data_IF_926744591415
#
_entry.id   IF_926744591415
#
_cell.length_a   1.000
_cell.length_b   1.000
_cell.length_c   1.000
_cell.angle_alpha   90.00
_cell.angle_beta   90.00
_cell.angle_gamma   90.00
#
_symmetry.space_group_name_H-M   'P 1'
#
loop_
_entity.id
_entity.type
_entity.pdbx_description
1 polymer ?
#
# COMPACT_ATOMS: atom_id res chain seq x y z
N UNK A 1 5.33 -1.70 12.63
CA UNK A 1 4.26 -1.31 12.37
C UNK A 1 3.32 -1.54 12.10
N UNK A 2 3.05 -2.49 11.61
CA UNK A 2 1.53 -3.88 11.31
C UNK A 2 0.69 -3.70 12.79
N UNK A 3 1.69 -4.36 13.81
CA UNK A 3 1.01 -4.04 15.51
C UNK A 3 0.23 -2.58 15.85
N UNK A 4 0.97 -1.49 14.91
CA UNK A 4 0.51 0.22 15.56
C UNK A 4 -0.72 0.29 14.43
N UNK A 5 -0.68 -0.52 13.41
CA UNK A 5 -2.37 -0.12 13.26
C UNK A 5 -3.09 -1.20 13.30
N UNK A 6 -2.61 -2.06 13.76
CA UNK A 6 -4.09 -3.29 14.24
C UNK A 6 -4.17 -3.19 15.57
N UNK A 7 -3.61 -1.97 16.97
CA UNK A 7 -3.90 -1.17 17.46
C UNK A 7 -4.92 -0.19 17.55
N UNK A 8 -4.44 0.39 16.10
CA UNK A 8 -5.37 1.36 16.12
C UNK A 8 -7.10 0.81 15.68
N UNK A 9 -6.69 0.07 14.48
CA UNK A 9 -7.74 -0.64 13.66
C UNK A 9 -7.63 -1.60 13.81
N UNK A 10 -8.93 -2.48 15.10
CA UNK A 10 -8.65 -3.91 15.44
C UNK A 10 -9.82 -4.37 14.32
N UNK A 11 -9.56 -5.34 13.59
CA UNK A 11 -10.62 -6.65 13.06
C UNK A 11 -11.23 -7.44 14.37
N UNK A 12 -12.26 -7.04 13.61
CA UNK A 12 -13.21 -9.02 14.49
C UNK A 12 -12.57 -10.43 13.98
N UNK A 13 -12.83 -11.29 15.41
CA UNK A 13 -11.40 -12.35 15.77
C UNK A 13 -12.46 -13.31 14.54
N UNK A 14 -12.78 -13.43 13.50
CA UNK A 14 -13.32 -13.71 11.90
C UNK A 14 -12.52 -13.11 10.80
N UNK A 15 -11.66 -12.13 11.23
CA UNK A 15 -11.44 -11.53 10.05
C UNK A 15 -9.76 -12.13 9.40
N UNK A 16 -9.90 -12.94 8.31
CA UNK A 16 -8.78 -13.62 7.34
C UNK A 16 -7.04 -12.58 7.54
N UNK A 17 -7.29 -11.39 7.53
CA UNK A 17 -6.42 -10.07 7.31
C UNK A 17 -6.48 -9.86 8.59
N UNK A 18 -5.47 -9.08 9.02
CA UNK A 18 -5.67 -7.70 10.06
C UNK A 18 -5.15 -6.36 8.83
N UNK A 19 -5.56 -5.12 9.34
CA UNK A 19 -5.32 -4.05 8.73
C UNK A 19 -3.72 -3.85 8.71
N UNK A 20 -3.13 -4.13 9.46
CA UNK A 20 -1.71 -4.25 9.79
C UNK A 20 -1.36 -4.98 8.91
N UNK A 21 -1.73 -6.05 8.32
CA UNK A 21 -1.10 -6.79 7.46
C UNK A 21 -1.22 -6.40 6.04
N UNK A 22 -2.49 -5.62 5.64
CA UNK A 22 -2.82 -5.75 4.03
C UNK A 22 -1.78 -4.31 3.74
N UNK A 23 -2.16 -3.06 4.83
CA UNK A 23 -1.17 -1.95 4.95
C UNK A 23 0.65 -2.09 4.43
N UNK A 24 0.81 -3.20 5.78
CA UNK A 24 2.22 -4.00 5.66
C UNK A 24 2.36 -4.01 3.78
N UNK A 25 1.67 -5.00 3.32
CA UNK A 25 1.58 -5.46 1.95
C UNK A 25 1.77 -4.12 1.13
N UNK A 26 1.28 -3.31 1.36
CA UNK A 26 0.58 -1.90 0.27
C UNK A 26 2.50 -1.02 0.80
N UNK A 27 3.16 -1.25 1.38
CA UNK A 27 4.22 -0.31 1.42
C UNK A 27 5.28 -1.55 0.77
N UNK A 28 5.46 -2.19 -0.07
CA UNK A 28 6.38 -2.88 -0.89
C UNK A 28 5.57 -2.76 -2.12
N UNK A 29 4.35 -2.94 -1.85
CA UNK A 29 3.94 -2.44 -3.35
C UNK A 29 4.06 -0.89 -4.17
N UNK A 30 3.88 -0.18 -3.03
CA UNK A 30 4.77 1.32 -3.72
C UNK A 30 6.31 1.57 -3.84
N UNK A 31 7.02 0.32 -3.35
CA UNK A 31 8.75 0.44 -3.69
C UNK A 31 9.09 -0.66 -5.09
N UNK A 32 8.13 -1.03 -5.43
CA UNK A 32 8.34 -2.06 -6.18
C UNK A 32 7.60 -1.35 -7.63
N UNK A 33 7.63 -1.61 -9.01
CA UNK A 33 6.18 -1.33 -9.79
C UNK A 33 5.05 -1.95 -9.35
N UNK A 34 4.30 -0.78 -8.73
CA UNK A 34 3.28 -0.48 -8.05
C UNK A 34 1.73 -0.78 -8.67
N UNK A 35 0.99 -2.04 -8.63
CA UNK A 35 0.14 -2.35 -9.15
C UNK A 35 -0.82 -1.98 -7.91
N UNK A 36 -2.67 -1.91 -9.25
CA UNK A 36 -2.92 -0.55 -8.39
C UNK A 36 -3.99 -1.55 -7.87
N UNK A 37 -5.06 -1.16 -6.77
CA UNK A 37 -5.91 -2.28 -5.36
C UNK A 37 -6.23 -3.54 -6.39
N UNK A 38 -7.25 -3.43 -7.19
CA UNK A 38 -7.36 -4.71 -7.95
C UNK A 38 -6.80 -5.31 -8.93
N UNK A 39 -5.17 -5.00 -8.67
CA UNK A 39 -4.22 -6.25 -8.87
C UNK A 39 -3.03 -6.68 -7.89
N UNK A 40 -3.34 -6.20 -6.84
CA UNK A 40 -2.46 -6.01 -5.58
C UNK A 40 -2.21 -7.34 -5.58
N UNK A 41 -3.19 -8.56 -5.37
CA UNK A 41 -2.95 -10.01 -5.18
C UNK A 41 -2.28 -10.66 -6.74
N UNK A 42 -2.32 -9.86 -7.61
CA UNK A 42 -1.77 -10.55 -9.09
C UNK A 42 0.08 -10.24 -8.27
N UNK A 43 0.00 -9.10 -8.41
CA UNK A 43 1.20 -8.62 -7.60
C UNK A 43 2.00 -9.07 -6.43
N UNK A 44 1.29 -9.36 -5.46
CA UNK A 44 1.98 -10.79 -4.39
C UNK A 44 1.99 -11.91 -4.92
N UNK A 45 1.69 -12.14 -5.90
CA UNK A 45 2.14 -13.62 -6.41
C UNK A 45 3.43 -13.53 -7.74
N UNK A 46 3.60 -11.78 -7.47
CA UNK A 46 4.91 -12.51 -8.68
C UNK A 46 6.21 -11.63 -7.63
N UNK A 47 6.05 -11.94 -6.48
CA UNK A 47 7.01 -11.15 -5.48
C UNK A 47 6.96 -12.17 -4.09
N UNK A 48 7.57 -12.12 -2.96
CA UNK A 48 8.06 -12.70 -1.80
C UNK A 48 7.12 -12.16 -0.70
N UNK A 49 6.03 -12.13 -1.30
CA UNK A 49 5.09 -11.30 -0.48
C UNK A 49 4.56 -12.13 0.67
N UNK A 50 4.12 -13.92 0.58
CA UNK A 50 3.90 -14.67 1.30
C UNK A 50 4.87 -15.38 2.73
N UNK A 51 6.01 -15.30 1.64
CA UNK A 51 7.17 -15.42 2.88
C UNK A 51 7.58 -14.46 3.47
N UNK A 52 7.40 -13.24 3.25
CA UNK A 52 8.17 -11.95 3.60
C UNK A 52 6.89 -11.36 4.54
N UNK A 53 6.14 -11.52 4.20
CA UNK A 53 5.25 -10.94 5.65
C UNK A 53 3.70 -11.89 5.60
N UNK A 54 3.78 -13.14 5.75
CA UNK A 54 3.03 -14.31 6.05
C UNK A 54 1.48 -13.79 5.46
N UNK A 55 1.55 -13.53 5.10
CA UNK A 55 0.03 -13.17 3.63
C UNK A 55 -0.02 -13.41 2.45
N UNK A 56 -1.31 -14.19 2.37
CA UNK A 56 -1.61 -14.97 1.14
C UNK A 56 -2.50 -14.54 -0.05
N UNK A 57 -1.64 -14.26 -1.35
CA UNK A 57 -1.62 -13.17 -2.07
C UNK A 57 -3.31 -13.15 -2.62
N UNK A 58 -3.87 -14.61 -2.63
CA UNK A 58 -5.46 -14.92 -2.74
C UNK A 58 -5.97 -14.09 -1.83
N UNK A 59 -6.31 -13.13 -0.63
CA UNK A 59 -6.33 -12.28 -0.10
C UNK A 59 -6.50 -11.10 -0.44
N UNK A 60 -5.28 -10.46 -1.30
CA UNK A 60 -5.38 -9.28 -1.61
C UNK A 60 -5.97 -8.58 -2.74
N UNK A 61 -6.79 -9.67 -3.78
CA UNK A 61 -7.60 -9.21 -4.45
C UNK A 61 -8.91 -9.20 -4.46
N UNK A 62 -9.29 -9.25 -3.11
CA UNK A 62 -11.07 -8.64 -2.74
C UNK A 62 -11.03 -7.40 -1.93
N UNK A 63 -12.09 -7.44 -1.21
CA UNK A 63 -12.39 -6.09 -0.99
C UNK A 63 -11.67 -5.68 0.36
N UNK A 64 -10.85 -6.62 1.01
CA UNK A 64 -9.63 -6.33 2.28
C UNK A 64 -9.26 -5.69 2.32
N UNK A 65 -8.56 -4.71 0.91
CA UNK A 65 -7.22 -3.47 0.86
C UNK A 65 -8.71 -2.39 0.97
N UNK A 66 -9.88 -2.08 0.50
CA UNK A 66 -10.74 -1.49 0.23
C UNK A 66 -11.17 -0.78 2.12
N UNK A 67 -11.77 -2.45 2.72
CA UNK A 67 -12.09 -1.80 3.80
C UNK A 67 -10.52 -1.60 4.55
N UNK A 68 -9.34 -2.00 4.68
CA UNK A 68 -8.28 -1.35 5.46
C UNK A 68 -7.69 -0.05 5.32
N UNK A 69 -8.22 0.37 4.39
CA UNK A 69 -8.53 2.11 3.91
C UNK A 69 -9.27 2.39 4.44
N UNK A 70 -10.40 2.10 4.67
CA UNK A 70 -11.55 2.75 5.03
C UNK A 70 -11.50 2.97 6.40
N UNK A 71 -11.14 1.73 7.01
CA UNK A 71 -10.38 1.36 8.66
C UNK A 71 -9.36 2.56 8.93
N UNK A 72 -8.72 2.83 8.28
CA UNK A 72 -7.46 3.62 8.69
C UNK A 72 -7.62 4.86 8.63
N UNK A 73 -8.46 5.60 7.73
CA UNK A 73 -8.60 7.27 7.32
C UNK A 73 -8.95 7.72 8.57
N UNK A 74 -10.20 7.83 8.89
CA UNK A 74 -10.04 8.08 9.97
C UNK A 74 -8.73 8.19 11.33
N UNK A 75 -7.96 7.07 11.54
CA UNK A 75 -6.64 7.04 12.47
C UNK A 75 -5.54 7.62 11.71
N UNK A 76 -5.57 8.11 10.62
CA UNK A 76 -4.30 8.42 10.17
C UNK A 76 -3.29 8.84 10.45
N UNK A 77 -3.82 10.03 11.34
CA UNK A 77 -2.95 11.08 12.01
C UNK A 77 -1.73 10.12 13.17
N UNK A 78 -2.98 9.68 13.96
CA UNK A 78 -2.81 8.76 15.27
C UNK A 78 -1.35 7.82 14.64
N UNK A 79 -1.88 7.37 13.68
CA UNK A 79 -1.05 6.05 13.17
C UNK A 79 0.52 6.49 12.55
N UNK A 80 0.08 7.70 11.45
CA UNK A 80 1.59 8.70 11.14
C UNK A 80 2.33 9.36 12.31
N UNK A 81 1.80 9.80 13.38
CA UNK A 81 2.33 10.41 14.73
C UNK A 81 3.15 8.87 15.34
N UNK A 82 2.58 7.91 15.37
CA UNK A 82 2.98 6.86 16.24
C UNK A 82 3.97 6.34 15.65
N UNK A 83 3.94 5.50 14.19
CA UNK A 83 5.30 5.40 13.24
C UNK A 83 6.74 6.21 13.51
N UNK A 84 6.14 7.81 13.18
CA UNK A 84 6.97 8.50 12.95
C UNK A 84 8.21 8.91 13.96
N UNK A 85 7.17 8.82 15.63
CA UNK A 85 8.04 8.49 16.93
C UNK A 85 8.83 7.23 16.84
N UNK A 86 8.24 6.24 16.70
CA UNK A 86 9.21 5.27 16.87
C UNK A 86 10.51 5.14 15.63
N UNK A 87 10.00 5.63 14.60
CA UNK A 87 10.94 5.89 13.80
C UNK A 87 12.46 6.41 14.01
N UNK A 88 11.67 7.93 14.68
CA UNK A 88 12.87 9.16 15.30
C UNK A 88 13.55 7.87 16.21
N UNK A 89 13.08 7.07 17.53
CA UNK A 89 13.62 6.69 18.34
C UNK A 89 14.56 5.25 17.76
N UNK A 90 14.44 4.74 17.00
CA UNK A 90 15.21 3.50 15.70
C UNK A 90 16.04 4.40 15.55
N UNK A 91 15.76 4.91 14.85
CA UNK A 91 16.78 5.53 13.54
C UNK A 91 17.37 6.82 13.59
N UNK A 92 16.65 8.10 14.24
CA UNK A 92 17.45 9.07 14.76
C UNK A 92 16.67 9.95 13.64
N UNK A 93 16.02 9.52 13.07
CA UNK A 93 15.49 10.74 11.77
C UNK A 93 15.04 11.65 12.15
N UNK A 94 15.72 12.75 11.69
CA UNK A 94 14.77 14.19 11.83
C UNK A 94 13.89 14.56 11.43
N UNK A 95 12.81 14.73 11.96
CA UNK A 95 10.78 14.88 11.01
C UNK A 95 10.85 16.21 10.79
N UNK A 96 11.59 17.11 11.49
CA UNK A 96 11.66 18.37 11.14
C UNK A 96 11.78 18.65 9.53
N UNK A 97 12.58 17.73 8.91
CA UNK A 97 12.74 17.70 7.21
C UNK A 97 11.35 16.81 6.55
N UNK A 98 10.82 15.89 7.24
CA UNK A 98 10.15 14.86 6.72
C UNK A 98 8.86 15.59 6.55
N UNK A 99 8.94 16.42 5.73
CA UNK A 99 7.39 17.07 4.97
C UNK A 99 6.38 16.07 4.24
N UNK A 100 5.61 15.70 5.30
CA UNK A 100 4.25 15.02 4.77
C UNK A 100 3.38 15.22 3.81
N UNK A 101 3.65 16.03 3.00
CA UNK A 101 2.44 16.58 1.96
C UNK A 101 1.33 15.03 1.62
N UNK A 102 -0.05 15.44 2.10
CA UNK A 102 -0.73 14.69 1.72
C UNK A 102 -1.75 14.79 0.73
N UNK A 103 -1.76 15.77 0.50
CA UNK A 103 -1.85 15.78 -1.12
C UNK A 103 -1.18 15.83 -2.61
N UNK A 104 -0.45 14.84 -2.25
CA UNK A 104 0.35 13.92 -3.73
C UNK A 104 -0.19 13.11 -4.23
N UNK A 105 -1.70 13.53 -5.38
CA UNK A 105 -2.15 12.52 -6.05
C UNK A 105 -1.12 12.63 -7.72
N UNK A 106 -0.92 11.82 -7.84
CA UNK A 106 -0.08 11.44 -9.19
C UNK A 106 -0.90 10.58 -10.34
N UNK A 107 -1.38 11.22 -11.49
CA UNK A 107 -2.51 10.93 -12.06
C UNK A 107 -1.31 9.73 -13.11
N UNK A 108 -1.56 8.39 -13.20
CA UNK A 108 -0.77 7.50 -13.62
C UNK A 108 -1.83 7.15 -14.65
N UNK A 109 -2.40 8.35 -16.32
CA UNK A 109 -2.79 7.51 -17.46
C UNK A 109 -1.65 7.35 -18.48
N UNK A 110 -1.60 6.13 -18.40
CA UNK A 110 -0.45 5.92 -19.14
C UNK A 110 -0.97 6.16 -20.96
N UNK A 111 0.18 6.93 -21.67
CA UNK A 111 -0.20 7.14 -22.95
C UNK A 111 -0.09 5.74 -23.79
N UNK A 112 -1.76 5.43 -24.51
CA UNK A 112 -1.71 4.27 -25.24
C UNK A 112 -0.88 4.58 -26.62
N UNK A 113 0.21 4.02 -27.02
CA UNK A 113 1.30 4.62 -27.82
C UNK A 113 0.36 4.05 -29.42
N UNK A 114 -0.35 5.17 -29.69
CA UNK A 114 -1.30 5.28 -30.98
C UNK A 114 -0.24 4.83 -32.10
N UNK A 115 -0.34 3.50 -32.62
CA UNK A 115 0.56 3.29 -33.63
C UNK A 115 -0.11 3.99 -35.16
N UNK A 116 0.95 4.68 -35.82
CA UNK A 116 0.07 5.30 -36.69
C UNK A 116 0.67 4.19 -37.95
N UNK A 117 0.07 3.81 -38.41
CA UNK A 117 0.37 2.65 -39.33
C UNK A 117 0.84 3.58 -40.74
N UNK A 118 1.60 4.22 -41.37
CA UNK A 118 1.95 4.94 -42.53
C UNK A 118 1.76 3.54 -43.87
N UNK A 119 0.33 3.89 -44.16
CA UNK A 119 0.61 3.34 -45.85
C UNK A 119 1.01 3.82 -46.78
N UNK A 120 2.12 3.30 -47.21
CA UNK A 120 2.71 3.89 -48.35
C UNK A 120 1.74 2.96 -49.82
N UNK A 121 1.58 4.14 -50.44
CA UNK A 121 0.78 3.65 -51.68
C UNK A 121 1.62 3.81 -52.75
N UNK A 122 2.01 3.36 -53.30
CA UNK A 122 2.46 3.03 -54.81
C UNK A 122 2.15 3.41 -55.96
#
# INVERSE_FOLDING_TARGET
>A
MTGIIDEACPVGASAFLTHGQVIGARVPNRLTPAAPLVRMGDWAHTGVVEQGLGVDPGLLNGDHPAWALDAIAPELQRIAGTVGAGAIAEFGIDFGRLHWDGTSTSDHSAARPRVRTRTTRS
#
